data_IF_511565970664
#
_entry.id   IF_511565970664
#
_cell.length_a   1.000
_cell.length_b   1.000
_cell.length_c   1.000
_cell.angle_alpha   90.00
_cell.angle_beta   90.00
_cell.angle_gamma   90.00
#
_symmetry.space_group_name_H-M   'P 1'
#
loop_
_entity.id
_entity.type
_entity.pdbx_description
1 polymer ?
#
# COMPACT_ATOMS: atom_id res chain seq x y z
N UNK A 1 -3.96 -18.72 41.50
CA UNK A 1 -2.60 -19.67 40.96
C UNK A 1 -1.76 -19.27 41.11
N UNK A 2 -0.31 -19.71 41.42
CA UNK A 2 0.82 -18.88 41.98
C UNK A 2 1.27 -17.64 40.84
N UNK A 3 1.71 -16.74 41.39
CA UNK A 3 2.48 -15.45 40.15
C UNK A 3 3.44 -16.20 40.19
N UNK A 4 4.10 -15.79 38.92
CA UNK A 4 3.75 -15.00 37.71
C UNK A 4 2.73 -15.92 36.93
N UNK A 5 1.72 -15.36 35.71
CA UNK A 5 1.05 -16.48 35.40
C UNK A 5 0.55 -15.59 34.23
N UNK A 6 0.25 -16.33 33.16
CA UNK A 6 -0.31 -15.38 31.79
C UNK A 6 -1.29 -15.34 31.97
N UNK A 7 -1.92 -14.13 31.65
CA UNK A 7 -3.04 -13.70 32.11
C UNK A 7 -3.58 -13.16 30.60
N UNK A 8 -3.43 -12.50 29.71
CA UNK A 8 -3.50 -12.68 28.12
C UNK A 8 -2.49 -12.99 27.34
N UNK A 9 -2.62 -13.37 26.19
CA UNK A 9 -1.95 -13.37 25.25
C UNK A 9 -2.22 -13.47 23.93
N UNK A 10 -2.02 -12.56 22.76
CA UNK A 10 -2.60 -12.03 21.41
C UNK A 10 -2.34 -12.62 20.25
N UNK A 11 -1.27 -13.54 20.77
CA UNK A 11 -0.56 -14.12 19.05
C UNK A 11 -0.99 -14.90 18.47
N UNK A 12 -2.87 -15.54 18.99
CA UNK A 12 -3.61 -16.24 18.37
C UNK A 12 -4.76 -15.80 17.17
N UNK A 13 -4.74 -15.94 16.62
CA UNK A 13 -6.09 -15.55 15.81
C UNK A 13 -7.28 -16.35 15.84
N UNK A 14 -7.24 -17.44 16.43
CA UNK A 14 -9.15 -17.57 17.18
C UNK A 14 -9.12 -16.99 18.19
N UNK A 15 -8.51 -16.58 19.19
CA UNK A 15 -8.56 -15.80 20.52
C UNK A 15 -8.91 -14.28 19.41
N UNK A 16 -8.03 -13.85 18.58
CA UNK A 16 -8.65 -12.67 18.10
C UNK A 16 -9.55 -12.74 17.83
N UNK A 17 -10.42 -13.85 16.78
CA UNK A 17 -11.54 -13.52 16.18
C UNK A 17 -12.79 -13.84 16.99
N UNK A 18 -12.69 -14.57 18.65
CA UNK A 18 -13.65 -14.82 19.24
C UNK A 18 -13.46 -13.23 20.25
N UNK A 19 -12.53 -13.01 20.55
CA UNK A 19 -12.74 -11.49 21.15
C UNK A 19 -13.64 -10.54 20.24
N UNK A 20 -12.98 -10.52 19.07
CA UNK A 20 -13.67 -9.20 18.35
C UNK A 20 -15.19 -9.62 17.39
N UNK A 21 -15.34 -10.76 17.25
CA UNK A 21 -16.80 -11.26 16.34
C UNK A 21 -17.55 -12.01 17.13
N UNK A 22 -17.17 -12.57 17.91
CA UNK A 22 -18.38 -13.06 19.08
C UNK A 22 -19.51 -12.78 19.31
N UNK A 23 -20.76 -12.59 18.85
CA UNK A 23 -21.67 -12.25 18.83
C UNK A 23 -22.91 -13.08 19.42
N UNK A 24 -23.80 -12.59 19.90
CA UNK A 24 -25.18 -13.15 20.21
C UNK A 24 -25.83 -13.83 18.84
N UNK A 25 -25.98 -13.22 17.91
CA UNK A 25 -26.85 -13.51 16.87
C UNK A 25 -25.95 -14.51 15.91
N UNK A 26 -24.80 -14.71 15.98
CA UNK A 26 -23.97 -16.04 15.07
C UNK A 26 -24.71 -17.01 15.15
N UNK A 27 -24.96 -18.06 13.97
CA UNK A 27 -25.73 -18.66 13.53
C UNK A 27 -24.80 -20.00 14.00
N UNK A 28 -23.58 -19.51 13.03
CA UNK A 28 -22.68 -21.01 12.53
C UNK A 28 -21.11 -20.26 12.58
N UNK A 29 -20.25 -21.13 13.26
CA UNK A 29 -18.28 -20.75 13.02
C UNK A 29 -18.10 -22.44 12.42
N UNK A 30 -17.57 -22.20 11.06
CA UNK A 30 -17.08 -22.81 10.15
C UNK A 30 -15.51 -23.33 10.20
N UNK A 31 -15.44 -24.21 10.24
CA UNK A 31 -13.67 -24.45 10.66
C UNK A 31 -13.42 -25.75 9.67
N UNK A 32 -12.49 -25.26 9.14
CA UNK A 32 -11.97 -26.48 7.72
C UNK A 32 -10.86 -27.36 8.21
N UNK A 33 -10.14 -27.17 9.28
CA UNK A 33 -8.89 -27.96 9.84
C UNK A 33 -9.37 -28.60 11.43
N UNK A 34 -9.52 -29.90 11.37
CA UNK A 34 -10.01 -30.49 12.87
C UNK A 34 -9.25 -30.19 13.98
N UNK A 35 -7.52 -30.03 13.96
CA UNK A 35 -7.19 -29.40 15.21
C UNK A 35 -7.28 -28.09 15.17
N UNK A 36 -7.22 -26.78 14.86
CA UNK A 36 -7.96 -25.39 14.44
C UNK A 36 -9.42 -25.69 15.29
N UNK A 37 -10.22 -26.87 14.74
CA UNK A 37 -11.65 -26.52 15.27
C UNK A 37 -11.62 -26.98 17.10
N UNK A 38 -10.75 -27.88 16.87
CA UNK A 38 -10.17 -28.64 18.75
C UNK A 38 -9.93 -27.73 19.49
N UNK A 39 -9.03 -26.72 18.98
CA UNK A 39 -8.20 -25.10 19.43
C UNK A 39 -9.75 -24.21 19.85
N UNK A 40 -10.61 -23.75 18.94
CA UNK A 40 -11.46 -23.14 18.73
C UNK A 40 -12.56 -23.65 20.00
N UNK A 41 -12.52 -24.43 20.19
CA UNK A 41 -14.02 -25.48 21.02
C UNK A 41 -13.07 -25.59 22.83
N UNK A 42 -12.24 -25.60 22.92
CA UNK A 42 -10.95 -25.14 24.06
C UNK A 42 -11.02 -23.86 24.51
N UNK A 43 -11.08 -23.27 23.05
CA UNK A 43 -10.83 -21.78 23.83
C UNK A 43 -12.37 -20.74 24.00
N UNK A 44 -13.06 -21.53 23.26
CA UNK A 44 -14.59 -21.36 24.08
C UNK A 44 -15.42 -22.09 25.11
N UNK A 45 -14.78 -23.10 25.77
CA UNK A 45 -14.75 -23.55 27.23
C UNK A 45 -14.20 -22.76 28.12
N UNK A 46 -12.89 -22.44 27.75
CA UNK A 46 -12.20 -21.39 28.65
C UNK A 46 -12.57 -20.11 29.00
N UNK A 47 -13.11 -19.62 27.77
CA UNK A 47 -14.08 -18.06 28.26
C UNK A 47 -15.81 -18.65 28.93
N UNK A 48 -15.95 -19.52 29.31
CA UNK A 48 -17.29 -19.86 30.11
C UNK A 48 -18.54 -19.66 28.99
N UNK A 49 -18.29 -19.77 27.91
CA UNK A 49 -19.58 -19.20 26.96
C UNK A 49 -19.68 -21.00 26.37
N UNK A 50 -20.53 -21.81 26.66
CA UNK A 50 -20.95 -22.84 26.45
C UNK A 50 -22.08 -22.70 24.82
N UNK A 51 -23.01 -22.07 25.06
CA UNK A 51 -24.00 -21.41 24.16
C UNK A 51 -23.56 -21.28 22.71
N UNK A 52 -22.20 -20.98 22.54
CA UNK A 52 -21.33 -20.85 21.57
C UNK A 52 -20.44 -22.29 20.98
N UNK A 53 -20.76 -23.46 21.66
CA UNK A 53 -19.75 -24.86 21.59
C UNK A 53 -20.42 -25.20 20.15
N UNK A 54 -21.95 -25.45 20.34
CA UNK A 54 -23.05 -25.95 19.46
C UNK A 54 -22.77 -25.23 18.26
N UNK A 55 -22.36 -24.16 18.05
CA UNK A 55 -22.16 -23.39 16.98
C UNK A 55 -21.33 -23.66 16.01
N UNK A 56 -19.96 -24.27 16.52
CA UNK A 56 -18.38 -24.69 16.17
C UNK A 56 -18.61 -25.74 15.32
N UNK A 57 -18.69 -25.79 14.14
CA UNK A 57 -19.17 -26.88 13.16
C UNK A 57 -17.52 -26.72 12.18
N UNK A 58 -17.78 -28.36 12.04
CA UNK A 58 -16.19 -28.75 10.95
C UNK A 58 -16.97 -28.34 9.74
N UNK A 59 -16.07 -28.19 9.18
CA UNK A 59 -16.72 -27.86 7.30
C UNK A 59 -16.02 -28.85 6.39
N UNK A 60 -16.22 -29.88 5.54
CA UNK A 60 -16.35 -30.74 5.42
C UNK A 60 -16.03 -30.99 4.04
N UNK A 61 -16.64 -30.00 3.71
CA UNK A 61 -16.73 -30.00 1.71
C UNK A 61 -16.14 -30.06 1.30
N UNK A 62 -16.19 -30.74 -0.11
CA UNK A 62 -14.52 -30.87 -0.98
C UNK A 62 -14.74 -29.36 -1.85
N UNK A 63 -15.46 -28.44 -2.00
CA UNK A 63 -15.14 -27.27 -2.58
C UNK A 63 -14.55 -26.16 -1.25
N UNK A 64 -13.50 -25.73 -1.50
CA UNK A 64 -12.34 -24.82 -0.65
C UNK A 64 -13.51 -24.33 0.55
N UNK A 65 -13.77 -23.68 1.27
CA UNK A 65 -14.49 -23.14 1.97
C UNK A 65 -14.77 -21.87 1.84
N UNK A 66 -14.00 -20.97 1.79
CA UNK A 66 -14.21 -19.53 1.04
C UNK A 66 -14.40 -19.53 -0.48
N UNK A 67 -14.39 -20.39 -1.15
CA UNK A 67 -14.97 -20.57 -2.34
C UNK A 67 -16.39 -21.22 -2.75
N UNK A 68 -16.28 -21.94 -1.76
CA UNK A 68 -18.24 -22.40 -1.77
C UNK A 68 -18.88 -20.88 -1.10
N UNK A 69 -18.86 -20.28 -0.44
CA UNK A 69 -19.22 -19.06 0.43
C UNK A 69 -19.32 -17.51 -0.87
N UNK A 70 -18.02 -17.92 -1.80
CA UNK A 70 -18.43 -16.91 -3.00
C UNK A 70 -17.32 -15.71 -2.45
N UNK A 71 -16.50 -15.76 -1.12
CA UNK A 71 -15.85 -14.99 -0.61
C UNK A 71 -14.35 -14.75 -1.00
N UNK A 72 -13.97 -15.83 -1.60
CA UNK A 72 -12.57 -15.56 -1.57
C UNK A 72 -12.19 -14.11 -2.71
N UNK A 73 -12.70 -14.03 -3.72
CA UNK A 73 -12.72 -13.06 -4.45
C UNK A 73 -12.99 -11.48 -4.11
N UNK A 74 -13.52 -11.46 -2.72
CA UNK A 74 -14.02 -10.30 -1.54
C UNK A 74 -12.82 -9.97 -0.59
N UNK A 75 -12.14 -11.41 -0.64
CA UNK A 75 -11.10 -10.97 0.36
C UNK A 75 -9.78 -10.80 -0.57
N UNK A 76 -9.73 -11.50 -1.89
CA UNK A 76 -8.82 -10.73 -2.37
C UNK A 76 -8.42 -9.25 -3.22
N UNK A 77 -9.77 -8.55 -3.04
CA UNK A 77 -9.77 -7.03 -3.48
C UNK A 77 -9.44 -6.27 -2.63
N UNK A 78 -9.37 -6.56 -1.20
CA UNK A 78 -8.71 -6.42 -0.43
C UNK A 78 -7.09 -6.07 -0.22
N UNK A 79 -6.54 -6.57 -0.94
CA UNK A 79 -5.10 -6.38 -1.38
C UNK A 79 -4.86 -6.05 -2.98
N UNK A 80 -5.79 -5.40 -3.25
CA UNK A 80 -5.86 -4.69 -4.69
C UNK A 80 -6.27 -2.87 -4.46
N UNK A 81 -5.27 -2.40 -5.41
CA UNK A 81 -5.19 -0.67 -5.08
C UNK A 81 -6.59 0.14 -5.74
N UNK A 82 -7.35 -0.84 -6.80
CA UNK A 82 -8.76 -0.60 -7.43
C UNK A 82 -9.47 -1.49 -6.93
N UNK A 83 -10.31 -1.10 -6.67
CA UNK A 83 -11.83 -1.83 -6.46
C UNK A 83 -12.95 -1.32 -6.93
N UNK A 84 -13.93 -2.28 -8.02
CA UNK A 84 -14.59 -2.13 -9.06
C UNK A 84 -16.03 -2.19 -8.41
N UNK A 85 -16.72 -1.24 -8.94
CA UNK A 85 -17.94 -1.16 -8.23
C UNK A 85 -19.47 -1.55 -9.12
N UNK A 86 -20.54 -2.39 -8.50
CA UNK A 86 -21.38 -2.91 -9.75
C UNK A 86 -21.68 -2.30 -10.85
N UNK A 87 -21.91 -1.01 -11.02
CA UNK A 87 -21.99 0.09 -12.38
C UNK A 87 -21.31 -0.02 -13.22
N UNK A 88 -19.81 -0.43 -13.20
CA UNK A 88 -18.81 -0.23 -13.83
C UNK A 88 -17.90 0.72 -13.21
N UNK A 89 -18.15 1.75 -12.42
CA UNK A 89 -17.24 2.09 -11.61
C UNK A 89 -15.95 1.46 -10.71
N UNK A 90 -15.28 2.70 -10.12
CA UNK A 90 -14.21 2.13 -9.03
C UNK A 90 -14.01 3.22 -8.07
N UNK A 91 -13.23 2.95 -6.61
CA UNK A 91 -12.57 3.37 -5.88
C UNK A 91 -11.26 2.66 -5.73
N UNK A 92 -10.31 3.75 -5.83
CA UNK A 92 -8.64 3.72 -5.20
C UNK A 92 -8.81 3.81 -4.51
N UNK A 93 -7.80 3.46 -3.72
CA UNK A 93 -7.48 3.52 -2.14
C UNK A 93 -5.87 3.38 -1.84
N UNK A 94 -5.65 5.06 -1.38
CA UNK A 94 -4.46 4.81 -1.24
C UNK A 94 -3.99 4.94 0.02
N UNK A 95 -2.98 4.49 0.37
CA UNK A 95 -2.56 4.68 2.18
C UNK A 95 -1.47 5.36 1.95
N UNK A 96 -0.83 6.49 2.98
CA UNK A 96 0.09 7.45 2.96
C UNK A 96 0.44 7.10 4.44
N UNK A 97 1.99 7.90 5.06
CA UNK A 97 1.75 7.81 6.23
C UNK A 97 0.93 8.43 7.17
N UNK A 98 0.53 9.43 6.40
CA UNK A 98 -0.32 10.71 6.97
C UNK A 98 -1.71 10.26 7.24
N UNK A 99 -2.12 9.68 6.02
CA UNK A 99 -3.46 9.25 5.81
C UNK A 99 -3.99 8.31 5.12
N UNK A 100 -5.04 7.85 4.69
CA UNK A 100 -5.86 6.88 3.72
C UNK A 100 -6.64 8.11 2.82
N UNK A 101 -6.30 7.90 1.07
CA UNK A 101 -6.67 8.58 0.19
C UNK A 101 -7.51 7.62 -0.53
N UNK A 102 -8.96 8.11 -0.54
CA UNK A 102 -9.90 7.28 -1.53
C UNK A 102 -10.68 8.26 -2.78
N UNK A 103 -10.12 7.45 -3.85
CA UNK A 103 -10.80 8.23 -5.24
C UNK A 103 -11.79 7.29 -5.72
N UNK A 104 -13.01 8.08 -6.31
CA UNK A 104 -14.15 7.37 -6.57
C UNK A 104 -14.11 7.76 -8.71
N UNK A 105 -14.25 6.74 -9.44
CA UNK A 105 -14.01 6.56 -10.82
C UNK A 105 -15.09 6.39 -10.98
N UNK A 106 -15.90 7.31 -12.22
CA UNK A 106 -17.68 6.91 -12.58
C UNK A 106 -17.45 5.60 -13.89
N UNK A 107 -18.21 5.09 -14.11
CA UNK A 107 -18.21 4.37 -15.09
C UNK A 107 -18.53 5.57 -16.24
N UNK A 108 -17.94 5.25 -17.57
CA UNK A 108 -18.54 6.46 -18.53
C UNK A 108 -20.06 6.68 -18.97
N UNK A 109 -20.40 7.47 -18.45
CA UNK A 109 -21.74 8.03 -19.22
C UNK A 109 -21.64 8.00 -20.46
N UNK A 110 -22.23 6.77 -20.55
CA UNK A 110 -22.28 6.50 -22.47
C UNK A 110 -23.94 7.40 -23.12
N UNK A 111 -24.52 7.92 -22.52
CA UNK A 111 -25.35 8.83 -22.83
C UNK A 111 -25.60 10.07 -22.13
N UNK A 112 -26.08 11.18 -22.68
CA UNK A 112 -25.96 12.14 -22.54
C UNK A 112 -27.49 12.65 -21.44
N UNK A 113 -27.44 13.42 -20.56
CA UNK A 113 -28.34 13.99 -19.95
C UNK A 113 -28.31 13.61 -17.86
N UNK A 114 -27.67 12.69 -18.37
CA UNK A 114 -27.35 11.93 -16.80
C UNK A 114 -26.47 11.96 -16.08
N UNK A 115 -25.47 12.88 -16.38
CA UNK A 115 -24.08 12.67 -15.59
C UNK A 115 -24.28 13.12 -13.95
N UNK A 116 -24.93 13.99 -13.54
CA UNK A 116 -25.44 13.94 -12.31
C UNK A 116 -25.83 13.07 -11.43
N UNK A 117 -27.09 12.05 -12.26
CA UNK A 117 -27.25 10.64 -12.12
C UNK A 117 -26.24 9.52 -11.51
N UNK A 118 -25.67 9.80 -12.50
CA UNK A 118 -24.50 8.72 -12.76
C UNK A 118 -23.79 9.28 -11.35
N UNK A 119 -23.22 10.08 -11.45
CA UNK A 119 -22.27 10.81 -10.10
C UNK A 119 -22.70 10.28 -8.86
N UNK A 120 -23.81 10.58 -8.45
CA UNK A 120 -24.89 9.93 -7.74
C UNK A 120 -25.24 8.46 -7.18
N UNK A 121 -24.87 7.67 -8.19
CA UNK A 121 -25.42 6.42 -8.31
C UNK A 121 -23.97 6.00 -7.85
N UNK A 122 -22.74 5.96 -8.80
CA UNK A 122 -21.73 5.77 -8.33
C UNK A 122 -20.99 5.86 -6.74
N UNK A 123 -21.14 7.24 -6.57
CA UNK A 123 -20.70 7.29 -4.97
C UNK A 123 -21.75 7.03 -3.77
N UNK A 124 -23.06 6.23 -4.50
CA UNK A 124 -23.71 5.37 -3.12
C UNK A 124 -22.89 4.45 -3.10
N UNK A 125 -22.51 3.47 -4.22
CA UNK A 125 -22.20 2.66 -4.49
C UNK A 125 -20.66 2.49 -3.80
N UNK A 126 -19.70 3.50 -3.68
CA UNK A 126 -18.72 3.49 -2.98
C UNK A 126 -18.83 3.50 -1.76
N UNK A 127 -19.87 4.70 -1.33
CA UNK A 127 -20.03 4.47 0.08
C UNK A 127 -20.48 3.36 0.71
N UNK A 128 -20.98 2.11 -0.07
CA UNK A 128 -20.62 0.52 0.63
C UNK A 128 -19.49 0.46 0.43
N UNK A 129 -19.13 0.53 -0.24
CA UNK A 129 -17.82 -0.41 -0.82
C UNK A 129 -16.80 -0.18 0.04
N UNK A 130 -16.65 1.39 0.54
CA UNK A 130 -16.00 1.75 1.14
C UNK A 130 -15.99 1.03 2.63
N UNK A 131 -16.85 1.32 3.04
CA UNK A 131 -17.38 1.10 4.35
C UNK A 131 -16.97 -0.50 4.73
N UNK A 132 -16.85 -1.47 3.39
CA UNK A 132 -16.77 -2.92 3.35
C UNK A 132 -15.06 -2.99 3.66
N UNK A 133 -14.59 -1.90 2.60
CA UNK A 133 -12.89 -2.03 3.05
C UNK A 133 -11.90 -1.58 3.74
N UNK A 134 -12.99 -0.67 4.55
CA UNK A 134 -12.40 -0.46 5.50
C UNK A 134 -12.63 -1.59 6.74
N UNK A 135 -12.95 -2.48 6.67
CA UNK A 135 -13.42 -3.48 7.73
C UNK A 135 -12.37 -4.90 6.88
N UNK A 136 -12.47 -4.88 5.38
CA UNK A 136 -11.49 -6.08 5.26
C UNK A 136 -10.12 -5.72 5.38
N UNK A 137 -9.56 -4.57 4.88
CA UNK A 137 -8.04 -3.93 5.59
C UNK A 137 -8.19 -3.74 6.73
N UNK A 138 -8.55 -3.53 7.95
CA UNK A 138 -9.02 -2.84 8.80
C UNK A 138 -7.78 -1.91 8.78
N UNK A 139 -8.30 -0.34 8.02
CA UNK A 139 -7.75 0.67 8.00
C UNK A 139 -8.13 1.41 8.99
N UNK A 140 -7.59 2.23 9.84
CA UNK A 140 -6.96 3.33 10.72
C UNK A 140 -7.05 4.58 10.30
N UNK A 141 -7.39 5.47 11.56
CA UNK A 141 -6.85 6.92 11.16
C UNK A 141 -7.70 7.62 10.48
N UNK A 142 -7.15 8.90 9.80
CA UNK A 142 -7.48 9.54 9.26
C UNK A 142 -7.87 9.07 7.44
N UNK A 143 -9.22 9.10 6.98
CA UNK A 143 -9.46 8.52 5.80
C UNK A 143 -10.00 10.30 4.86
N UNK A 144 -9.58 10.05 3.72
CA UNK A 144 -10.03 11.65 3.40
C UNK A 144 -10.91 10.87 1.64
N UNK A 145 -12.03 11.00 1.47
CA UNK A 145 -13.11 10.42 0.55
C UNK A 145 -13.11 11.78 -0.26
N UNK A 146 -12.85 11.34 -1.94
CA UNK A 146 -12.66 12.10 -3.00
C UNK A 146 -14.31 11.75 -3.56
N UNK A 147 -15.28 12.17 -3.20
CA UNK A 147 -16.52 12.03 -3.92
C UNK A 147 -16.58 12.40 -5.27
N UNK A 148 -17.13 11.96 -6.09
CA UNK A 148 -17.29 12.71 -7.75
C UNK A 148 -18.30 13.92 -7.32
N UNK A 149 -18.11 15.15 -7.89
CA UNK A 149 -18.90 16.15 -7.80
C UNK A 149 -20.13 15.75 -8.10
N UNK A 150 -21.33 16.36 -6.91
CA UNK A 150 -22.61 16.63 -6.95
C UNK A 150 -23.17 17.77 -6.73
N UNK A 151 -24.24 18.63 -7.80
CA UNK A 151 -24.40 19.96 -7.11
C UNK A 151 -25.48 19.89 -5.97
N UNK A 152 -26.57 19.08 -6.19
CA UNK A 152 -27.33 18.92 -5.54
C UNK A 152 -26.71 18.75 -3.79
N UNK A 153 -27.71 19.52 -3.13
CA UNK A 153 -27.53 18.98 -1.84
C UNK A 153 -28.13 17.94 -0.90
N UNK A 154 -28.89 17.56 -1.84
CA UNK A 154 -29.65 16.40 -1.24
C UNK A 154 -29.09 14.85 -1.61
N UNK A 155 -27.92 14.98 -2.98
CA UNK A 155 -27.30 14.03 -2.91
C UNK A 155 -26.57 14.20 -2.20
N UNK A 156 -25.64 14.95 -1.63
CA UNK A 156 -24.75 15.09 -1.05
C UNK A 156 -24.66 14.11 0.08
N UNK A 157 -26.40 14.80 0.78
CA UNK A 157 -26.59 14.55 2.18
C UNK A 157 -26.91 12.97 2.00
N UNK A 158 -27.62 12.25 1.07
CA UNK A 158 -27.94 11.07 1.07
C UNK A 158 -26.23 9.76 0.56
N UNK A 159 -25.36 10.59 0.14
CA UNK A 159 -24.31 9.63 -0.04
C UNK A 159 -23.47 9.80 1.55
N UNK A 160 -23.68 10.89 2.44
CA UNK A 160 -23.21 10.90 3.83
C UNK A 160 -24.08 10.04 4.58
N UNK A 161 -25.71 9.90 4.51
CA UNK A 161 -26.24 8.98 5.39
C UNK A 161 -25.64 7.58 4.89
N UNK A 162 -26.10 7.39 3.66
CA UNK A 162 -25.53 5.78 3.12
C UNK A 162 -24.30 5.69 3.62
N UNK A 163 -23.06 6.09 3.52
CA UNK A 163 -21.91 5.87 4.20
C UNK A 163 -22.03 5.67 5.81
N UNK A 164 -22.89 6.67 7.02
CA UNK A 164 -22.88 6.67 7.94
C UNK A 164 -24.35 5.33 8.30
N UNK A 165 -24.62 4.71 7.55
CA UNK A 165 -25.54 3.56 7.64
C UNK A 165 -24.21 2.48 7.22
N UNK A 166 -23.84 2.36 6.49
CA UNK A 166 -22.89 0.97 5.75
C UNK A 166 -21.92 0.99 6.83
N UNK A 167 -21.15 1.92 7.83
CA UNK A 167 -20.38 2.13 9.07
C UNK A 167 -21.04 1.36 10.24
N UNK A 168 -22.35 1.10 10.89
CA UNK A 168 -22.84 0.76 11.82
C UNK A 168 -22.28 -0.45 12.09
N UNK A 169 -22.15 -1.46 11.20
CA UNK A 169 -21.90 -2.61 11.69
C UNK A 169 -20.55 -3.15 12.02
N UNK A 170 -19.54 -1.99 11.73
CA UNK A 170 -18.24 -1.76 12.30
C UNK A 170 -18.18 -1.87 13.71
N UNK A 171 -16.90 -3.00 14.14
CA UNK A 171 -16.64 -2.71 15.15
C UNK A 171 -15.67 -1.38 16.07
N UNK A 172 -15.11 -1.06 14.77
CA UNK A 172 -14.20 0.25 15.34
C UNK A 172 -15.07 1.49 15.48
N UNK A 173 -14.87 2.14 15.97
CA UNK A 173 -15.18 3.52 16.73
C UNK A 173 -15.08 4.25 15.04
N UNK A 174 -15.86 5.14 14.77
CA UNK A 174 -15.90 5.99 12.85
C UNK A 174 -16.66 7.44 13.61
N UNK A 175 -15.80 8.82 13.03
CA UNK A 175 -16.55 9.85 13.22
C UNK A 175 -16.58 10.25 11.60
N UNK A 176 -17.32 10.44 10.84
CA UNK A 176 -17.83 10.87 9.71
C UNK A 176 -18.13 12.58 9.69
N UNK A 177 -17.25 13.26 9.03
CA UNK A 177 -17.88 14.64 8.75
C UNK A 177 -18.95 14.90 7.59
N UNK A 178 -19.26 15.76 7.05
CA UNK A 178 -20.00 16.33 5.91
C UNK A 178 -19.21 16.33 4.88
N UNK A 179 -19.37 16.48 3.42
CA UNK A 179 -18.93 16.44 2.25
C UNK A 179 -18.67 17.79 2.39
N UNK A 180 -17.22 18.53 2.41
CA UNK A 180 -16.81 20.39 2.14
C UNK A 180 -17.52 20.54 1.28
N UNK A 181 -16.95 21.86 0.67
CA UNK A 181 -17.16 22.18 -0.49
C UNK A 181 -16.27 22.13 -1.43
N UNK A 182 -15.12 21.30 -1.25
CA UNK A 182 -14.46 21.02 -2.11
C UNK A 182 -14.31 19.56 -2.75
N UNK A 183 -15.58 19.31 -2.31
CA UNK A 183 -16.13 17.47 -2.44
C UNK A 183 -15.47 16.21 -1.82
N UNK A 184 -14.69 16.86 -0.82
CA UNK A 184 -13.97 16.06 0.24
C UNK A 184 -14.69 15.60 1.33
N UNK A 185 -15.20 14.25 1.74
CA UNK A 185 -15.39 13.72 3.02
C UNK A 185 -14.23 12.82 4.10
N UNK A 186 -13.97 13.98 5.27
CA UNK A 186 -13.40 13.30 6.20
C UNK A 186 -13.75 12.19 6.89
N UNK A 187 -13.26 11.31 7.81
CA UNK A 187 -13.70 10.65 8.33
C UNK A 187 -12.29 9.96 9.30
N UNK A 188 -13.04 9.56 10.45
CA UNK A 188 -11.75 8.94 11.26
C UNK A 188 -12.03 7.54 11.63
N UNK A 189 -11.29 6.32 11.69
CA UNK A 189 -11.60 5.04 12.13
C UNK A 189 -10.84 4.73 13.17
N UNK A 190 -11.15 4.16 14.45
CA UNK A 190 -10.30 3.70 15.30
C UNK A 190 -9.11 2.55 14.84
N UNK A 191 -8.15 2.89 15.37
CA UNK A 191 -7.37 1.85 14.81
C UNK A 191 -6.83 0.55 16.25
N UNK A 192 -7.25 -0.27 15.29
CA UNK A 192 -7.46 -1.43 15.90
C UNK A 192 -6.59 -2.61 16.20
N UNK A 193 -6.09 -2.83 15.24
CA UNK A 193 -4.53 -3.92 14.73
C UNK A 193 -4.48 -3.40 13.48
N UNK A 194 -2.50 -3.17 13.56
CA UNK A 194 -2.32 -3.01 12.20
C UNK A 194 -2.81 -3.40 11.11
N UNK A 195 -3.25 -2.44 9.69
CA UNK A 195 -3.82 -2.93 8.72
C UNK A 195 -3.31 -4.27 7.40
N UNK A 196 -4.19 -4.37 7.12
CA UNK A 196 -3.91 -5.86 5.93
C UNK A 196 -2.40 -4.81 5.19
N UNK A 197 -2.48 -3.98 4.30
CA UNK A 197 -1.62 -3.29 3.88
C UNK A 197 -0.47 -3.45 4.64
N UNK A 198 -0.48 -2.95 6.16
CA UNK A 198 1.02 -2.97 7.09
C UNK A 198 1.61 -4.48 7.68
N UNK A 199 0.58 -5.09 7.68
CA UNK A 199 0.88 -6.55 7.63
C UNK A 199 1.66 -7.46 7.28
N UNK A 200 1.01 -7.28 5.22
CA UNK A 200 1.23 -8.04 4.47
C UNK A 200 1.96 -7.71 3.51
N UNK A 201 2.67 -6.28 3.14
CA UNK A 201 2.68 -5.47 2.44
C UNK A 201 4.65 -5.15 2.71
N UNK A 202 5.62 -4.95 1.98
CA UNK A 202 7.02 -4.22 2.33
C UNK A 202 6.37 -2.92 1.61
N UNK A 203 7.90 -1.87 2.11
CA UNK A 203 8.01 -0.54 1.27
C UNK A 203 8.61 -1.08 -0.42
N UNK A 204 8.01 -0.47 -1.25
CA UNK A 204 8.71 -1.03 -2.70
C UNK A 204 10.32 -0.57 -2.94
N UNK A 205 11.19 -1.05 -2.93
CA UNK A 205 12.88 -0.91 -2.60
C UNK A 205 13.24 0.00 -3.82
N UNK A 206 12.27 0.06 -4.59
CA UNK A 206 12.52 0.82 -6.34
C UNK A 206 12.19 2.42 -6.32
N UNK A 207 10.60 2.39 -5.70
CA UNK A 207 10.42 3.84 -5.87
C UNK A 207 9.74 4.25 -4.14
N UNK A 208 10.21 3.62 -3.68
CA UNK A 208 10.12 3.98 -2.09
C UNK A 208 8.97 4.67 -1.76
N UNK A 209 7.67 3.99 -2.42
CA UNK A 209 6.78 4.39 -1.98
C UNK A 209 6.10 5.56 -2.10
N UNK A 210 7.04 6.31 -3.64
CA UNK A 210 6.26 7.20 -4.41
C UNK A 210 5.10 7.12 -5.49
N UNK A 211 5.57 5.42 -5.88
CA UNK A 211 4.45 5.21 -7.35
C UNK A 211 4.96 5.13 -8.45
N UNK A 212 6.35 6.07 -8.27
CA UNK A 212 6.67 6.74 -9.60
C UNK A 212 8.52 6.77 -9.68
N UNK A 213 9.05 5.95 -10.95
CA UNK A 213 10.60 6.05 -10.98
C UNK A 213 10.71 7.25 -11.93
N UNK A 214 11.62 7.75 -12.19
CA UNK A 214 12.27 8.89 -12.78
C UNK A 214 13.10 8.11 -13.83
N UNK A 215 12.65 8.75 -14.87
CA UNK A 215 12.92 8.01 -16.14
C UNK A 215 14.60 8.20 -16.73
N UNK A 216 14.85 7.31 -16.89
CA UNK A 216 16.48 6.84 -17.82
C UNK A 216 16.77 8.62 -18.32
N UNK A 217 16.62 8.89 -18.88
CA UNK A 217 17.01 10.41 -19.67
C UNK A 217 17.50 11.40 -18.73
N UNK A 218 16.56 11.81 -17.74
CA UNK A 218 16.27 12.65 -16.99
C UNK A 218 17.83 12.33 -15.53
N UNK A 219 17.50 10.98 -15.39
CA UNK A 219 18.07 10.49 -14.22
C UNK A 219 19.67 10.52 -14.49
N UNK A 220 20.07 10.07 -15.94
CA UNK A 220 21.66 9.92 -16.30
C UNK A 220 21.80 11.58 -16.19
N UNK A 221 20.67 12.67 -16.58
CA UNK A 221 21.70 13.71 -16.82
C UNK A 221 21.98 14.32 -15.52
N UNK A 222 20.83 14.13 -14.69
CA UNK A 222 21.01 14.21 -12.82
C UNK A 222 22.57 13.38 -12.89
N UNK A 223 22.58 12.50 -12.64
CA UNK A 223 24.39 11.63 -12.24
C UNK A 223 25.40 12.27 -13.54
N UNK A 224 25.04 12.89 -14.59
CA UNK A 224 26.46 13.41 -15.20
C UNK A 224 26.50 14.74 -14.45
N UNK A 225 25.34 15.17 -13.95
CA UNK A 225 25.75 17.32 -13.59
C UNK A 225 26.28 16.89 -12.16
N UNK A 226 25.98 15.92 -11.47
CA UNK A 226 27.12 15.14 -9.92
C UNK A 226 27.80 15.05 -10.45
N UNK A 227 28.82 14.12 -11.18
CA UNK A 227 29.91 13.60 -11.58
C UNK A 227 30.80 14.79 -11.70
N UNK A 228 30.42 15.82 -12.47
CA UNK A 228 30.76 17.24 -12.87
C UNK A 228 31.31 17.94 -11.23
N UNK A 229 30.41 18.42 -10.70
CA UNK A 229 30.38 18.99 -9.44
C UNK A 229 31.08 18.10 -8.51
N UNK A 230 31.22 16.44 -8.40
CA UNK A 230 32.24 16.06 -7.48
C UNK A 230 33.21 16.27 -8.23
N UNK A 231 33.63 16.72 -9.39
CA UNK A 231 34.69 16.30 -10.41
C UNK A 231 35.52 17.96 -9.61
N UNK A 232 34.78 18.98 -9.45
CA UNK A 232 35.06 20.20 -9.55
C UNK A 232 35.69 20.52 -8.05
N UNK A 233 35.52 19.54 -6.94
CA UNK A 233 35.98 19.46 -5.35
C UNK A 233 37.57 19.44 -5.76
N UNK A 234 38.19 20.10 -4.57
CA UNK A 234 40.01 20.36 -4.77
C UNK A 234 39.98 19.16 -4.35
N UNK A 235 41.43 18.54 -4.61
CA UNK A 235 42.03 17.24 -4.21
C UNK A 235 41.39 15.92 -5.16
N UNK A 236 40.66 16.14 -6.15
CA UNK A 236 39.59 14.78 -6.76
C UNK A 236 40.61 14.56 -7.97
N UNK A 237 40.86 13.23 -7.28
CA UNK A 237 41.59 12.21 -8.36
C UNK A 237 40.67 11.31 -9.17
N UNK A 238 39.71 10.58 -8.74
CA UNK A 238 38.59 10.10 -9.61
C UNK A 238 37.03 10.33 -9.15
N UNK A 239 36.73 10.17 -9.78
CA UNK A 239 34.70 10.26 -9.33
C UNK A 239 34.26 8.96 -9.63
N UNK A 240 33.93 7.98 -9.00
CA UNK A 240 33.04 7.10 -9.30
C UNK A 240 31.40 6.89 -9.42
N UNK A 241 31.00 6.46 -10.75
CA UNK A 241 29.46 6.40 -10.83
C UNK A 241 28.85 4.87 -10.86
N UNK A 242 28.49 4.28 -10.09
CA UNK A 242 28.04 3.14 -10.01
C UNK A 242 26.57 3.50 -10.08
N UNK A 243 26.43 2.74 -11.60
CA UNK A 243 24.91 2.65 -11.73
C UNK A 243 24.26 2.13 -12.62
N UNK A 244 22.97 1.82 -12.49
CA UNK A 244 22.09 0.86 -13.38
C UNK A 244 22.74 0.87 -14.90
N UNK A 245 22.82 -0.42 -15.17
CA UNK A 245 23.23 -0.69 -16.79
C UNK A 245 22.65 0.22 -17.67
N UNK A 246 21.31 0.14 -17.85
CA UNK A 246 20.46 1.46 -18.97
C UNK A 246 21.34 2.95 -18.78
N UNK A 247 21.76 3.47 -17.20
CA UNK A 247 22.16 4.24 -17.17
C UNK A 247 23.57 4.65 -17.66
N UNK A 248 24.37 3.51 -17.54
CA UNK A 248 25.92 3.24 -17.98
C UNK A 248 26.26 3.60 -19.59
N UNK A 249 24.89 2.53 -20.19
CA UNK A 249 24.67 2.76 -21.53
C UNK A 249 24.75 4.31 -22.19
N UNK A 250 24.14 5.00 -21.48
CA UNK A 250 23.12 6.04 -22.00
C UNK A 250 24.39 6.91 -21.83
N UNK A 251 25.17 7.09 -21.02
CA UNK A 251 26.06 8.12 -20.73
C UNK A 251 27.40 7.36 -21.51
N UNK A 252 28.02 6.61 -21.37
CA UNK A 252 28.95 6.28 -21.95
C UNK A 252 29.03 6.35 -23.40
N UNK A 253 27.69 6.07 -23.98
CA UNK A 253 27.82 5.97 -25.49
C UNK A 253 26.82 7.55 -25.88
N UNK A 254 25.61 7.79 -25.11
CA UNK A 254 25.23 8.89 -25.81
C UNK A 254 25.82 10.72 -25.41
N UNK A 255 26.29 10.29 -24.41
CA UNK A 255 27.04 11.11 -23.46
C UNK A 255 28.50 11.57 -23.20
N UNK A 256 29.02 9.94 -24.01
CA UNK A 256 30.53 9.99 -24.13
C UNK A 256 31.37 11.90 -24.26
N UNK A 257 30.72 12.46 -25.24
CA UNK A 257 31.94 14.19 -25.47
C UNK A 257 31.59 14.76 -23.95
N UNK A 258 30.15 14.92 -23.45
CA UNK A 258 30.04 15.25 -21.98
C UNK A 258 31.13 14.66 -20.86
N UNK A 259 31.39 13.56 -20.80
CA UNK A 259 31.96 12.87 -19.73
C UNK A 259 33.84 13.13 -20.01
N UNK A 260 34.05 13.29 -21.30
CA UNK A 260 35.06 13.51 -21.84
C UNK A 260 35.75 14.92 -20.80
N UNK A 261 34.79 15.98 -21.76
CA UNK A 261 34.61 17.17 -21.10
C UNK A 261 34.86 17.45 -19.90
N UNK A 262 33.94 16.33 -19.10
CA UNK A 262 34.32 16.62 -17.54
C UNK A 262 36.02 15.99 -17.07
N UNK A 263 36.49 15.50 -17.58
CA UNK A 263 37.92 14.86 -17.90
C UNK A 263 39.17 16.08 -18.16
N UNK A 264 38.83 16.35 -18.89
CA UNK A 264 39.25 17.39 -19.99
C UNK A 264 39.70 18.78 -18.99
N UNK A 265 38.16 19.21 -18.39
CA UNK A 265 38.81 20.37 -18.05
C UNK A 265 39.14 20.44 -16.28
N UNK A 266 39.34 19.24 -15.92
CA UNK A 266 39.46 19.14 -14.60
C UNK A 266 40.67 18.87 -14.79
N UNK A 267 41.99 19.09 -15.33
CA UNK A 267 43.19 18.31 -14.91
C UNK A 267 43.50 17.14 -14.54
N UNK A 268 43.02 15.58 -15.30
CA UNK A 268 43.04 14.35 -14.77
C UNK A 268 42.26 13.85 -13.92
N UNK A 269 41.11 14.61 -13.96
CA UNK A 269 40.75 13.76 -12.80
C UNK A 269 39.51 12.70 -13.85
N UNK A 270 39.86 11.54 -13.35
CA UNK A 270 39.27 10.43 -14.18
C UNK A 270 37.75 10.25 -13.58
N UNK A 271 36.88 10.08 -14.63
CA UNK A 271 35.46 9.88 -14.58
C UNK A 271 35.19 8.57 -14.97
N UNK A 272 35.15 7.51 -13.55
CA UNK A 272 34.82 6.50 -13.97
C UNK A 272 32.94 5.96 -13.56
N UNK A 273 32.67 5.33 -15.11
CA UNK A 273 30.84 4.72 -15.01
C UNK A 273 30.79 3.58 -14.79
N UNK A 274 30.43 3.06 -13.70
CA UNK A 274 30.58 1.68 -13.89
C UNK A 274 28.52 1.09 -13.80
N UNK A 275 29.26 0.30 -14.89
CA UNK A 275 27.25 -0.84 -14.32
C UNK A 275 26.99 -1.91 -13.72
N UNK A 276 26.14 -1.57 -12.93
CA UNK A 276 25.71 -2.36 -11.80
C UNK A 276 24.72 -3.20 -12.24
N UNK A 277 24.76 -4.65 -12.60
CA UNK A 277 23.75 -5.20 -12.83
C UNK A 277 22.39 -5.85 -11.59
N UNK A 278 22.83 -5.54 -10.71
CA UNK A 278 22.13 -5.87 -9.50
C UNK A 278 21.54 -4.61 -9.28
N UNK A 279 21.73 -2.98 -9.87
CA UNK A 279 21.11 -2.52 -9.39
C UNK A 279 19.92 -1.51 -10.22
N UNK A 280 18.82 -1.23 -9.60
CA UNK A 280 17.64 -0.88 -10.63
C UNK A 280 17.81 0.75 -10.41
N UNK A 281 16.97 1.13 -11.67
CA UNK A 281 16.93 2.96 -11.52
C UNK A 281 15.49 3.04 -10.43
N UNK A 282 15.42 4.45 -9.62
CA UNK A 282 16.59 5.30 -9.56
C UNK A 282 18.01 5.25 -8.80
N UNK A 283 18.18 4.03 -8.45
CA UNK A 283 19.31 4.16 -7.73
C UNK A 283 20.47 4.25 -8.24
N UNK A 284 21.58 4.97 -7.27
CA UNK A 284 23.12 5.07 -7.84
C UNK A 284 23.97 5.86 -6.81
N UNK A 285 25.27 5.50 -7.00
CA UNK A 285 26.11 6.07 -6.10
C UNK A 285 26.86 6.86 -7.01
N UNK A 286 27.09 8.06 -6.51
CA UNK A 286 28.76 9.05 -6.96
C UNK A 286 29.00 9.14 -5.91
N UNK A 287 30.72 9.06 -5.71
CA UNK A 287 31.70 8.56 -5.21
C UNK A 287 32.92 9.44 -5.69
N UNK A 288 33.49 10.67 -4.47
CA UNK A 288 34.59 11.08 -5.04
C UNK A 288 36.05 9.90 -4.81
N UNK A 289 37.02 9.93 -5.13
CA UNK A 289 38.12 9.69 -4.86
C UNK A 289 38.96 10.73 -4.57
N UNK A 290 39.52 11.00 -3.62
CA UNK A 290 40.89 11.93 -3.21
C UNK A 290 41.99 11.73 -3.75
N UNK A 291 42.82 12.68 -3.76
CA UNK A 291 44.51 12.47 -4.19
C UNK A 291 45.12 12.30 -3.18
N UNK A 292 45.37 10.26 -3.10
CA UNK A 292 46.06 9.97 -1.88
C UNK A 292 45.41 8.80 -1.43
N UNK A 293 44.08 8.87 -2.37
CA UNK A 293 43.04 7.84 -1.71
C UNK A 293 42.77 6.51 -2.61
N UNK A 294 43.45 6.64 -4.08
CA UNK A 294 43.65 5.48 -4.96
C UNK A 294 43.67 4.35 -4.41
N UNK A 295 42.41 3.56 -4.81
CA UNK A 295 42.31 1.63 -4.43
C UNK A 295 43.00 1.11 -5.34
N UNK A 296 43.44 0.10 -5.71
CA UNK A 296 43.82 -0.92 -6.83
C UNK A 296 42.90 -1.90 -7.15
N UNK A 297 41.82 -0.98 -6.73
CA UNK A 297 40.51 -2.09 -7.75
C UNK A 297 39.94 -1.90 -8.49
N UNK A 298 39.95 -2.73 -9.80
CA UNK A 298 39.47 -2.74 -10.95
C UNK A 298 37.73 -2.64 -10.85
N UNK A 299 37.55 -1.56 -12.09
CA UNK A 299 36.30 -0.86 -12.02
C UNK A 299 34.99 -1.78 -11.89
N UNK A 300 35.61 -2.81 -12.87
CA UNK A 300 34.40 -3.85 -12.22
C UNK A 300 33.80 -4.47 -11.34
N UNK A 301 34.63 -4.40 -10.46
CA UNK A 301 34.68 -4.82 -9.01
C UNK A 301 34.15 -3.85 -7.98
N UNK A 302 34.44 -2.19 -8.28
CA UNK A 302 34.01 -1.61 -7.32
C UNK A 302 32.26 -1.69 -6.69
N UNK A 303 30.82 -1.90 -7.64
CA UNK A 303 29.91 -2.63 -7.28
C UNK A 303 30.02 -3.29 -6.05
N UNK A 304 30.60 -4.17 -5.85
CA UNK A 304 30.79 -5.23 -4.70
C UNK A 304 31.42 -4.27 -3.20
N UNK A 305 32.04 -3.35 -3.21
CA UNK A 305 32.57 -2.58 -2.55
C UNK A 305 31.41 -2.06 -1.07
#
# INVERSE_FOLDING_TARGET
RPAPFLIHQESNVIVRAFRDYLRQDIGEILIDNPKVLELARQHIAALGRPDFSSKIKLYTGEIPLFSHYQIESQIESAFQREVRLPSGGSIVIDSTEALTAIDINSARATRGGDIEETAFNTNLEAADEIARQLRLRDLGGLIVIDFIDMTPVRHQRAVENRLREAVRQDRARIQISHISRFGLLEMSRQRLSPSLGESSHHVCPRCSGTGTVRDNESLSLSILRLIEEEALKENTQEVHAIVPVPIASYLLNEKRSAVNAIETRQDGVRCVIVPNDQMETPHYHVLRVRKGEETPTLSYMLPKL
#
